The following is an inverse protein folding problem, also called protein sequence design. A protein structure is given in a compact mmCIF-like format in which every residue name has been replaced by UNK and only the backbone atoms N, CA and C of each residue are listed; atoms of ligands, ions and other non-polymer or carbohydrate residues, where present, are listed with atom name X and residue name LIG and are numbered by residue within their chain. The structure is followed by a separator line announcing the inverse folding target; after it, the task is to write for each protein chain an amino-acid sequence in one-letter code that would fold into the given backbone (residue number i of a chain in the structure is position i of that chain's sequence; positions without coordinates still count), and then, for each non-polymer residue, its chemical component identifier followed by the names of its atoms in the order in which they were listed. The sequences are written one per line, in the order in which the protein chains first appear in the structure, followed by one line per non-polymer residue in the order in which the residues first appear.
data_IF_091204582633
#
_entry.id   IF_091204582633
#
_cell.length_a   1.000
_cell.length_b   1.000
_cell.length_c   1.000
_cell.angle_alpha   90.00
_cell.angle_beta   90.00
_cell.angle_gamma   90.00
#
_symmetry.space_group_name_H-M   'P 1'
#
loop_
_entity.id
_entity.type
_entity.pdbx_description
1 polymer ?
#
# COMPACT_ATOMS: atom_id res chain seq x y z
N UNK A 1 12.24 -19.69 -0.90
CA UNK A 1 10.52 -18.70 -1.67
C UNK A 1 10.66 -17.79 -2.73
N UNK A 2 10.17 -18.71 -4.02
CA UNK A 2 10.55 -17.92 -5.77
C UNK A 2 10.19 -16.33 -5.47
N UNK A 3 10.61 -15.57 -5.85
CA UNK A 3 10.37 -13.84 -5.89
C UNK A 3 9.18 -13.84 -6.40
N UNK A 4 8.34 -14.21 -6.93
CA UNK A 4 6.88 -14.16 -7.47
C UNK A 4 5.71 -14.49 -6.52
N UNK A 5 6.00 -15.50 -5.75
CA UNK A 5 5.25 -16.01 -4.26
C UNK A 5 6.27 -14.91 -3.79
N UNK A 6 6.97 -14.12 -3.24
CA UNK A 6 7.13 -13.44 -2.03
C UNK A 6 6.97 -12.21 -2.63
N UNK A 7 6.78 -11.75 -3.69
CA UNK A 7 5.58 -10.38 -4.12
C UNK A 7 4.51 -10.07 -4.37
N UNK A 8 4.24 -11.03 -5.18
CA UNK A 8 2.68 -11.38 -5.29
C UNK A 8 1.96 -11.52 -4.24
N UNK A 9 2.91 -12.48 -2.87
CA UNK A 9 1.80 -12.83 -1.98
C UNK A 9 2.14 -11.78 -0.35
N UNK A 10 3.14 -10.60 -0.70
CA UNK A 10 3.01 -9.76 0.20
C UNK A 10 1.96 -8.60 -0.23
N UNK A 11 2.03 -8.13 -2.00
CA UNK A 11 0.90 -7.56 -2.26
C UNK A 11 -0.79 -7.77 -1.31
N UNK A 12 -0.62 -9.33 -2.04
CA UNK A 12 -2.21 -9.48 -1.49
C UNK A 12 -2.17 -9.69 -0.30
N UNK A 13 -1.41 -9.90 0.48
CA UNK A 13 -1.73 -9.36 2.26
C UNK A 13 -1.70 -7.84 2.84
N UNK A 14 -0.95 -6.92 2.08
CA UNK A 14 -0.96 -5.27 2.18
C UNK A 14 -2.32 -5.43 1.49
N UNK A 15 -2.93 -5.48 0.62
CA UNK A 15 -4.52 -5.21 0.05
C UNK A 15 -5.43 -5.82 1.05
N UNK A 16 -5.21 -7.00 1.60
CA UNK A 16 -6.46 -7.36 2.30
C UNK A 16 -6.38 -6.53 3.92
N UNK A 17 -5.21 -6.38 4.24
CA UNK A 17 -5.21 -5.69 5.67
C UNK A 17 -5.35 -4.16 4.76
N UNK A 18 -5.48 -3.06 4.33
CA UNK A 18 -6.07 -2.52 3.75
C UNK A 18 -7.32 -2.52 3.28
N UNK A 19 -8.02 -3.15 2.63
CA UNK A 19 -9.33 -3.17 2.51
C UNK A 19 -10.10 -3.55 4.20
N UNK A 20 -9.63 -4.47 5.00
CA UNK A 20 -10.09 -4.33 6.21
C UNK A 20 -9.86 -3.36 6.88
N UNK A 21 -8.84 -2.17 6.96
CA UNK A 21 -8.74 -0.85 7.54
C UNK A 21 -9.81 -0.28 6.64
N UNK A 22 -10.26 -0.04 5.26
CA UNK A 22 -10.89 0.52 4.82
C UNK A 22 -12.64 0.13 5.51
N UNK A 23 -13.29 -0.99 5.83
CA UNK A 23 -14.33 -1.44 6.19
C UNK A 23 -14.33 -1.12 8.14
N UNK A 24 -13.01 -1.33 8.56
CA UNK A 24 -13.13 -0.86 9.90
C UNK A 24 -13.40 0.36 10.80
N UNK A 25 -13.70 1.84 9.40
CA UNK A 25 -13.66 2.87 9.71
C UNK A 25 -14.64 3.21 9.72
N UNK A 26 -15.99 2.22 9.34
CA UNK A 26 -17.42 2.54 9.65
C UNK A 26 -18.09 1.94 11.24
N UNK A 27 -17.49 0.96 11.45
CA UNK A 27 -17.48 -0.08 12.67
C UNK A 27 -17.54 0.74 13.99
N UNK A 28 -18.15 0.67 14.19
CA UNK A 28 -18.05 1.64 16.16
C UNK A 28 -17.07 0.30 17.13
N UNK A 29 -16.00 0.38 17.22
CA UNK A 29 -15.32 -0.02 18.40
C UNK A 29 -15.10 1.04 19.88
N UNK A 30 -14.74 0.15 20.93
CA UNK A 30 -14.21 1.33 21.84
C UNK A 30 -12.78 1.63 21.29
N UNK A 31 -12.30 2.60 22.48
CA UNK A 31 -11.23 3.79 21.84
C UNK A 31 -9.90 2.49 21.82
N UNK A 32 -9.76 1.68 23.21
CA UNK A 32 -8.70 0.90 23.51
C UNK A 32 -8.62 -0.13 22.19
N UNK A 33 -9.99 -1.06 22.15
CA UNK A 33 -10.31 -1.89 21.25
C UNK A 33 -9.28 -1.43 19.59
N UNK A 34 -9.35 0.26 19.10
CA UNK A 34 -9.38 0.71 18.25
C UNK A 34 -7.67 0.84 18.19
N UNK A 35 -7.06 0.96 19.01
CA UNK A 35 -5.46 1.91 19.27
C UNK A 35 -5.34 0.15 18.95
N UNK A 36 -5.40 -1.11 19.63
CA UNK A 36 -4.75 -2.04 19.90
C UNK A 36 -5.07 -3.23 18.47
N UNK A 37 -6.04 -2.71 17.74
CA UNK A 37 -6.25 -2.95 16.13
C UNK A 37 -5.51 -2.66 15.44
N UNK A 38 -5.45 -1.25 15.33
CA UNK A 38 -5.05 -0.27 14.31
C UNK A 38 -2.98 -0.45 14.66
N UNK A 39 -3.05 -0.37 15.64
CA UNK A 39 -1.45 -0.90 15.97
C UNK A 39 -0.76 -2.29 15.64
N UNK A 40 -1.52 -3.20 15.65
CA UNK A 40 -1.63 -4.70 15.16
C UNK A 40 -1.46 -4.20 13.66
N UNK A 41 -2.47 -3.42 12.54
CA UNK A 41 -2.48 -3.50 11.30
C UNK A 41 -1.11 -2.58 11.03
N UNK A 42 -0.68 -2.01 11.63
CA UNK A 42 0.46 -1.04 11.31
C UNK A 42 1.90 -2.17 11.02
N UNK A 43 1.72 -2.99 11.98
CA UNK A 43 3.14 -3.84 12.63
C UNK A 43 3.07 -4.80 11.13
N UNK A 44 1.84 -5.17 10.69
CA UNK A 44 1.80 -6.10 9.72
C UNK A 44 2.19 -5.26 8.31
N UNK A 45 1.66 -3.81 8.09
CA UNK A 45 1.91 -3.19 6.68
C UNK A 45 3.42 -3.11 6.91
N UNK A 46 3.98 -2.40 7.74
CA UNK A 46 5.48 -2.30 7.70
C UNK A 46 6.13 -3.65 7.32
N UNK A 47 6.12 -4.77 8.12
CA UNK A 47 6.57 -5.97 7.74
C UNK A 47 6.95 -6.55 6.45
N UNK A 48 5.47 -6.11 5.74
CA UNK A 48 4.83 -6.52 4.59
C UNK A 48 5.77 -5.74 3.69
N UNK A 49 5.63 -4.63 4.22
CA UNK A 49 6.21 -3.51 3.20
C UNK A 49 7.84 -3.59 3.50
N UNK A 50 8.50 -4.07 4.55
CA UNK A 50 9.94 -4.10 4.24
C UNK A 50 10.18 -5.58 2.94
N UNK A 51 9.46 -6.55 3.17
CA UNK A 51 9.68 -7.57 2.57
C UNK A 51 9.39 -7.25 0.82
N UNK A 52 8.31 -6.61 0.56
CA UNK A 52 7.69 -6.19 -0.52
C UNK A 52 9.12 -5.41 -1.45
N UNK A 53 9.46 -4.27 -0.50
CA UNK A 53 10.50 -3.05 -0.77
C UNK A 53 11.90 -3.34 -1.12
N UNK A 54 12.43 -4.92 -0.18
CA UNK A 54 13.22 -5.64 -0.06
C UNK A 54 13.55 -6.38 -1.30
N UNK A 55 12.40 -7.13 -1.13
CA UNK A 55 12.15 -8.00 -2.89
C UNK A 55 12.15 -7.49 -4.25
N UNK A 56 11.96 -5.98 -3.97
CA UNK A 56 11.66 -5.29 -5.70
C UNK A 56 12.90 -4.44 -5.78
N UNK A 57 13.53 -4.02 -5.03
CA UNK A 57 14.68 -3.41 -5.22
C UNK A 57 16.11 -4.93 -5.64
N UNK A 58 16.08 -5.78 -4.55
CA UNK A 58 16.21 -7.18 -5.10
C UNK A 58 16.56 -7.71 -6.73
N UNK A 59 14.98 -7.41 -6.69
CA UNK A 59 14.72 -8.00 -8.28
C UNK A 59 15.38 -6.55 -9.39
N UNK A 60 15.58 -5.35 -9.28
CA UNK A 60 15.86 -4.24 -10.00
C UNK A 60 17.37 -4.19 -9.71
N UNK A 61 18.10 -4.65 -8.95
CA UNK A 61 19.38 -4.68 -8.75
C UNK A 61 20.02 -5.79 -10.18
N UNK A 62 18.66 -6.57 -10.61
CA UNK A 62 19.49 -7.62 -11.70
C UNK A 62 19.27 -7.61 -12.98
N UNK A 63 18.55 -5.68 -13.37
CA UNK A 63 18.61 -5.25 -14.37
C UNK A 63 19.72 -3.93 -14.38
N UNK A 64 19.95 -2.84 -15.50
CA UNK A 64 20.25 -1.77 -15.48
C UNK A 64 19.71 -1.08 -14.17
N UNK A 65 20.57 -0.27 -13.98
CA UNK A 65 20.41 1.14 -13.01
C UNK A 65 19.34 1.89 -13.52
N UNK A 66 19.03 1.99 -14.51
CA UNK A 66 17.52 2.33 -15.07
C UNK A 66 16.56 2.04 -14.52
N UNK A 67 16.47 1.00 -14.04
CA UNK A 67 15.29 0.00 -13.43
C UNK A 67 15.00 0.54 -11.94
N UNK A 68 15.88 1.01 -11.46
CA UNK A 68 15.65 1.52 -10.03
C UNK A 68 15.17 2.99 -9.80
N UNK A 69 15.59 3.68 -10.91
CA UNK A 69 15.21 4.87 -10.69
C UNK A 69 13.66 5.34 -10.81
N UNK A 70 13.11 4.42 -11.31
CA UNK A 70 11.55 4.65 -11.27
C UNK A 70 10.86 3.98 -9.98
N UNK A 71 11.48 2.94 -9.28
CA UNK A 71 11.09 2.94 -7.90
C UNK A 71 11.51 3.66 -6.97
N UNK A 72 12.42 4.17 -6.91
CA UNK A 72 12.51 5.69 -5.96
C UNK A 72 11.72 6.68 -6.16
N UNK A 73 11.69 6.67 -7.53
CA UNK A 73 10.75 7.58 -7.93
C UNK A 73 9.32 7.71 -7.73
N UNK A 74 8.95 6.52 -7.78
CA UNK A 74 7.59 6.16 -7.52
C UNK A 74 7.26 6.49 -5.90
N UNK A 75 7.93 6.43 -4.90
CA UNK A 75 8.08 6.43 -3.63
C UNK A 75 7.97 8.09 -2.93
N UNK A 76 8.60 8.49 -4.37
CA UNK A 76 8.60 10.44 -4.18
C UNK A 76 7.29 11.24 -4.74
N UNK A 77 6.83 10.27 -6.28
CA UNK A 77 5.40 10.44 -6.21
C UNK A 77 4.12 10.28 -5.42
N UNK A 78 4.12 9.02 -4.55
CA UNK A 78 3.76 8.00 -3.41
C UNK A 78 3.22 9.88 -2.17
N UNK A 79 4.57 10.04 -1.65
CA UNK A 79 4.62 11.23 -0.70
C UNK A 79 3.89 12.42 -1.15
N UNK A 80 3.98 13.00 -2.42
CA UNK A 80 3.50 14.22 -3.32
C UNK A 80 1.70 14.09 -2.80
N UNK A 81 1.68 12.66 -3.67
CA UNK A 81 0.28 12.78 -3.61
C UNK A 81 -0.48 12.36 -2.20
N UNK A 82 0.05 11.76 -1.46
CA UNK A 82 -0.33 11.97 0.12
C UNK A 82 -0.37 13.89 0.83
N UNK A 83 0.46 14.30 0.54
CA UNK A 83 0.77 15.85 0.98
C UNK A 83 -0.79 16.26 0.43
N UNK A 84 -0.94 16.07 -1.10
CA UNK A 84 -2.24 16.75 -1.92
C UNK A 84 -2.96 16.10 -1.80
N UNK A 85 -3.15 14.86 -0.99
CA UNK A 85 -4.62 13.72 -0.30
C UNK A 85 -4.81 14.82 1.20
N UNK A 86 -3.95 15.03 1.88
CA UNK A 86 -3.98 15.84 2.78
C UNK A 86 -4.28 17.46 2.67
N UNK A 87 -4.01 17.86 2.29
CA UNK A 87 -4.48 19.46 1.57
C UNK A 87 -6.32 19.49 1.19
N UNK A 88 -6.35 18.55 -0.01
CA UNK A 88 -7.78 18.60 -0.37
C UNK A 88 -8.78 18.09 1.07
N UNK A 89 -8.78 16.66 1.81
CA UNK A 89 -9.31 16.62 2.95
C UNK A 89 -9.33 17.83 3.90
N UNK A 90 -8.37 18.70 3.91
CA UNK A 90 -8.85 20.08 5.07
C UNK A 90 -9.72 21.10 4.23
N UNK A 91 -8.78 21.04 2.74
CA UNK A 91 -9.95 22.25 2.38
C UNK A 91 -11.60 21.41 1.71
N UNK A 92 -11.59 20.37 2.36
CA UNK A 92 -13.21 19.59 1.87
C UNK A 92 -13.90 19.25 2.84
N UNK A 93 -13.74 20.80 4.11
CA UNK A 93 -14.79 20.19 5.78
C UNK A 93 -15.69 19.05 5.82
N UNK A 94 -14.89 17.79 5.20
CA UNK A 94 -15.31 16.54 5.35
C UNK A 94 -15.28 15.64 6.71
N UNK A 95 -16.50 15.01 7.04
CA UNK A 95 -15.84 14.30 8.23
C UNK A 95 -14.74 13.70 8.43
N UNK A 96 -13.30 13.70 9.68
CA UNK A 96 -12.69 12.34 9.42
C UNK A 96 -12.76 11.39 9.19
N UNK A 97 -13.75 10.69 9.37
CA UNK A 97 -14.35 9.33 9.06
C UNK A 97 -14.16 9.05 7.47
N UNK A 98 -14.97 10.11 6.95
CA UNK A 98 -15.03 10.03 5.69
C UNK A 98 -13.99 10.02 4.78
N UNK A 99 -13.15 11.26 5.26
CA UNK A 99 -11.67 11.66 4.35
C UNK A 99 -10.86 10.39 4.80
N UNK A 100 -11.01 9.77 5.42
CA UNK A 100 -10.44 8.57 5.96
C UNK A 100 -10.41 7.19 5.34
N UNK A 101 -11.71 7.11 5.18
CA UNK A 101 -12.48 6.05 4.19
C UNK A 101 -12.28 6.23 3.06
N UNK A 102 -11.81 7.53 2.19
CA UNK A 102 -11.47 7.86 0.93
C UNK A 102 -9.73 7.36 1.01
N UNK A 103 -9.06 7.74 1.56
CA UNK A 103 -7.34 7.48 1.81
C UNK A 103 -7.37 5.91 1.94
N UNK A 104 -8.03 5.20 2.46
CA UNK A 104 -8.05 3.28 2.18
C UNK A 104 -8.38 2.84 1.19
N UNK A 105 -9.80 3.36 0.78
CA UNK A 105 -9.81 2.88 -0.62
C UNK A 105 -9.00 3.75 -1.69
N UNK A 106 -8.98 4.68 -1.77
CA UNK A 106 -7.31 5.13 -3.36
C UNK A 106 -6.21 4.33 -2.40
N UNK A 107 -6.00 4.06 -1.70
CA UNK A 107 -4.72 2.62 -1.46
C UNK A 107 -5.22 1.52 -1.66
N UNK A 108 -6.90 1.10 -1.77
CA UNK A 108 -6.76 -0.21 -2.12
C UNK A 108 -6.56 0.08 -4.01
N UNK A 109 -7.52 0.94 -4.41
CA UNK A 109 -6.90 1.00 -5.82
C UNK A 109 -5.66 1.16 -6.36
N UNK A 110 -4.45 1.66 -5.56
CA UNK A 110 -3.46 1.67 -6.07
C UNK A 110 -2.65 -0.01 -5.43
N UNK A 111 -3.16 -0.27 -4.80
CA UNK A 111 -2.40 -1.66 -4.69
C UNK A 111 -2.76 -2.88 -5.24
N UNK A 112 -4.61 -2.76 -5.68
CA UNK A 112 -4.99 -3.72 -7.05
C UNK A 112 -4.32 -3.42 -7.98
N UNK A 113 -4.23 -2.30 -8.51
CA UNK A 113 -3.05 -1.61 -9.49
C UNK A 113 -1.77 -2.15 -10.03
N UNK A 114 -0.96 -2.31 -8.63
CA UNK A 114 0.16 -2.58 -8.95
C UNK A 114 0.51 -3.91 -8.52
N UNK A 115 -0.72 -5.04 -8.13
CA UNK A 115 -0.85 -6.45 -8.21
C UNK A 115 -1.22 -6.73 -9.82
N UNK A 116 -2.09 -5.83 -10.39
CA UNK A 116 -2.58 -6.50 -12.06
C UNK A 116 -1.73 -5.87 -12.63
N UNK A 117 -0.40 -4.67 -12.51
CA UNK A 117 0.82 -4.41 -13.19
C UNK A 117 2.00 -6.01 -12.79
N UNK A 118 1.67 -6.83 -11.87
CA UNK A 118 2.72 -7.72 -11.35
C UNK A 118 2.35 -8.61 -12.19
N UNK A 119 1.12 -8.99 -12.13
CA UNK A 119 0.56 -10.07 -13.14
C UNK A 119 0.79 -9.89 -14.13
N UNK A 120 0.57 -9.02 -14.87
CA UNK A 120 0.89 -8.53 -16.23
C UNK A 120 2.80 -8.55 -16.66
N UNK A 121 2.95 -8.39 -15.78
CA UNK A 121 4.69 -8.38 -16.09
C UNK A 121 5.25 -10.01 -16.12
N UNK A 122 4.65 -11.04 -14.91
CA UNK A 122 4.93 -12.33 -14.88
C UNK A 122 4.39 -13.08 -16.15
N UNK A 123 3.70 -12.57 -16.79
CA UNK A 123 2.22 -12.90 -18.07
C UNK A 123 3.50 -12.65 -19.55
N UNK A 124 4.63 -11.52 -19.29
CA UNK A 124 4.79 -11.16 -20.64
C UNK A 124 6.56 -11.82 -20.31
N UNK A 125 6.99 -12.43 -18.88
CA UNK A 125 7.96 -12.92 -18.84
C UNK A 125 8.47 -14.18 -18.97
N UNK A 126 6.97 -15.27 -19.32
CA UNK A 126 6.64 -16.13 -19.25
C UNK A 126 6.14 -16.17 -20.66
#
# INVERSE_FOLDING_TARGET
ISQNIRIGGTLMAIFLIFLLTAIFVKVPFSPVAFFTITMMKIVFINSFGAILQGSLFGLAALFPASYTTPIMSGQGLAGAFAAISMICALASGSSLEDNAFGYFITACVVVLLALLSYMALIRLVR
#
